data_IF_357962343155
#
_entry.id   IF_357962343155
#
_cell.length_a   1.000
_cell.length_b   1.000
_cell.length_c   1.000
_cell.angle_alpha   90.00
_cell.angle_beta   90.00
_cell.angle_gamma   90.00
#
_symmetry.space_group_name_H-M   'P 1'
#
loop_
_entity.id
_entity.type
_entity.pdbx_description
1 polymer ?
#
# COMPACT_ATOMS: atom_id res chain seq x y z
N UNK A 1 22.46 6.80 5.87
CA UNK A 1 22.99 5.33 5.48
C UNK A 1 22.91 4.98 3.77
N UNK A 2 22.80 6.06 3.30
CA UNK A 2 23.45 6.02 1.69
C UNK A 2 24.38 5.76 0.72
N UNK A 3 25.38 6.42 1.93
CA UNK A 3 26.74 6.05 1.68
C UNK A 3 27.28 4.79 1.39
N UNK A 4 28.38 4.70 0.30
CA UNK A 4 28.53 3.17 -0.40
C UNK A 4 29.47 2.65 1.11
N UNK A 5 30.19 3.06 1.41
CA UNK A 5 30.62 1.97 2.77
C UNK A 5 29.79 1.74 4.31
N UNK A 6 28.37 2.03 4.16
CA UNK A 6 27.00 1.47 4.90
C UNK A 6 26.76 0.34 4.01
N UNK A 7 27.07 -0.36 2.98
CA UNK A 7 26.62 -1.70 2.81
C UNK A 7 26.00 -2.28 3.56
N UNK A 8 27.33 -3.13 4.03
CA UNK A 8 26.78 -4.01 5.37
C UNK A 8 25.77 -3.80 6.60
N UNK A 9 25.23 -2.76 6.84
CA UNK A 9 24.55 -1.99 7.44
C UNK A 9 23.23 -1.83 6.57
N UNK A 10 23.27 -1.63 5.66
CA UNK A 10 21.97 -1.66 4.44
C UNK A 10 21.39 -2.95 4.69
N UNK A 11 22.42 -4.53 4.95
CA UNK A 11 21.67 -5.32 4.48
C UNK A 11 21.74 -6.20 5.71
N UNK A 12 22.22 -6.06 6.92
CA UNK A 12 21.51 -5.95 8.46
C UNK A 12 20.66 -5.20 8.44
N UNK A 13 20.25 -4.39 7.84
CA UNK A 13 18.70 -3.56 8.16
C UNK A 13 17.52 -4.18 7.17
N UNK A 14 17.90 -4.60 5.72
CA UNK A 14 17.24 -5.61 4.96
C UNK A 14 16.57 -6.77 5.42
N UNK A 15 17.82 -7.58 6.73
CA UNK A 15 17.12 -8.65 7.20
C UNK A 15 16.51 -8.85 8.10
N UNK A 16 16.58 -7.28 9.00
CA UNK A 16 15.91 -7.07 10.25
C UNK A 16 14.13 -7.54 10.56
N UNK A 17 13.49 -8.24 11.80
CA UNK A 17 12.63 -8.46 11.48
C UNK A 17 12.31 -7.89 13.19
N UNK A 18 12.56 -7.32 13.99
CA UNK A 18 12.39 -7.30 15.48
C UNK A 18 13.58 -5.85 15.49
N UNK A 19 12.45 -4.96 16.36
CA UNK A 19 12.72 -3.87 16.70
C UNK A 19 14.26 -3.10 17.54
N UNK A 20 15.03 -4.09 18.08
CA UNK A 20 16.16 -4.28 18.92
C UNK A 20 16.71 -4.19 17.68
N UNK A 21 16.93 -4.79 16.92
CA UNK A 21 17.76 -5.21 15.27
C UNK A 21 17.74 -3.53 14.77
N UNK A 22 16.98 -3.00 14.56
CA UNK A 22 16.74 -1.64 13.51
C UNK A 22 17.63 -0.99 14.56
N UNK A 23 17.56 -0.24 16.08
CA UNK A 23 18.21 0.31 16.90
C UNK A 23 19.89 0.14 16.95
N UNK A 24 19.88 -1.32 17.15
CA UNK A 24 21.63 -1.64 16.57
C UNK A 24 22.18 -1.02 15.29
N UNK A 25 21.61 -0.92 14.39
CA UNK A 25 22.11 -0.28 13.45
C UNK A 25 22.07 0.93 13.25
N UNK A 26 20.87 1.62 13.81
CA UNK A 26 21.35 3.11 14.29
C UNK A 26 22.31 3.47 14.97
N UNK A 27 22.79 2.85 16.05
CA UNK A 27 23.27 2.87 16.92
C UNK A 27 25.17 2.91 16.18
N UNK A 28 25.34 1.96 15.28
CA UNK A 28 26.13 1.52 14.45
C UNK A 28 27.04 3.08 13.60
N UNK A 29 25.79 2.98 13.14
CA UNK A 29 25.67 4.68 12.07
C UNK A 29 26.02 5.93 13.19
N UNK A 30 25.62 5.73 13.82
CA UNK A 30 25.50 6.54 15.28
C UNK A 30 27.30 6.93 15.29
N UNK A 31 28.03 5.89 15.95
CA UNK A 31 29.37 5.68 16.45
C UNK A 31 30.30 5.79 15.54
N UNK A 32 29.91 5.43 14.02
CA UNK A 32 30.88 5.25 12.99
C UNK A 32 31.12 7.34 12.29
N UNK A 33 30.08 8.06 12.80
CA UNK A 33 29.78 8.97 11.92
C UNK A 33 29.54 10.47 12.99
N UNK A 34 29.31 9.95 14.38
CA UNK A 34 29.44 11.20 15.95
C UNK A 34 30.80 11.77 15.61
N UNK A 35 32.10 11.29 15.54
CA UNK A 35 32.95 11.78 15.42
C UNK A 35 32.88 12.98 14.51
N UNK A 36 32.62 12.53 13.51
CA UNK A 36 32.94 13.26 12.55
C UNK A 36 31.72 14.43 12.32
N UNK A 37 30.45 14.29 12.94
CA UNK A 37 29.98 15.27 12.85
C UNK A 37 29.67 16.47 13.91
N UNK A 38 30.37 15.83 15.12
CA UNK A 38 31.13 16.82 15.92
C UNK A 38 32.27 17.98 15.63
N UNK A 39 32.69 17.44 14.58
CA UNK A 39 34.09 18.11 14.19
C UNK A 39 35.61 17.47 14.86
N UNK A 40 34.96 15.81 15.90
CA UNK A 40 36.38 15.89 16.22
C UNK A 40 37.58 14.85 15.42
N UNK A 41 36.83 14.64 14.12
CA UNK A 41 37.41 14.26 12.85
C UNK A 41 37.07 14.45 11.46
N UNK A 42 37.93 14.80 10.22
CA UNK A 42 37.71 15.29 9.39
C UNK A 42 36.83 14.15 8.84
N UNK A 43 35.87 14.25 7.94
CA UNK A 43 35.10 13.22 6.88
C UNK A 43 36.19 12.63 5.67
N UNK A 44 37.11 11.80 5.16
CA UNK A 44 37.53 11.38 4.52
C UNK A 44 36.85 10.37 3.45
N UNK A 45 36.30 11.42 2.63
CA UNK A 45 35.64 10.28 1.84
C UNK A 45 36.59 9.26 1.15
N UNK A 46 36.00 7.87 1.67
CA UNK A 46 37.08 6.67 1.03
C UNK A 46 37.12 6.15 -0.56
N UNK A 47 36.31 6.93 -1.21
CA UNK A 47 36.38 6.96 -3.08
C UNK A 47 36.61 8.21 -3.17
N UNK A 48 37.54 8.57 -4.13
CA UNK A 48 37.40 9.71 -5.06
C UNK A 48 36.14 9.21 -5.77
N UNK A 49 34.65 10.24 -5.97
CA UNK A 49 33.74 10.06 -6.59
C UNK A 49 34.31 11.01 -7.86
N UNK A 50 35.02 10.18 -9.18
CA UNK A 50 35.41 10.78 -10.15
C UNK A 50 34.58 11.39 -11.42
N UNK A 51 33.30 11.43 -10.82
CA UNK A 51 32.26 11.97 -11.76
C UNK A 51 30.90 12.59 -10.70
N UNK A 52 31.21 13.25 -9.93
CA UNK A 52 29.69 13.93 -9.17
C UNK A 52 30.24 15.59 -8.97
N UNK A 53 30.64 16.40 -9.63
CA UNK A 53 30.53 17.92 -9.54
C UNK A 53 29.50 18.35 -8.32
N UNK A 54 28.44 17.79 -8.22
CA UNK A 54 27.25 18.32 -7.65
C UNK A 54 26.83 17.13 -6.36
N UNK A 55 27.48 16.55 -5.44
CA UNK A 55 26.89 16.27 -4.60
C UNK A 55 27.57 16.37 -3.22
N UNK A 56 28.26 17.29 -2.77
CA UNK A 56 28.61 17.89 -1.34
C UNK A 56 27.35 17.18 -0.61
N UNK A 57 27.94 15.67 -0.04
CA UNK A 57 27.25 15.31 0.88
C UNK A 57 27.75 16.49 2.52
N UNK A 58 27.04 17.42 1.99
CA UNK A 58 27.30 18.50 3.18
C UNK A 58 26.63 17.95 4.56
N UNK A 59 27.58 17.11 5.15
CA UNK A 59 27.20 16.32 6.59
C UNK A 59 26.67 17.00 7.62
N UNK A 60 25.55 18.14 7.24
CA UNK A 60 24.82 19.35 8.19
C UNK A 60 23.91 18.48 8.88
N UNK A 61 23.80 17.26 7.91
CA UNK A 61 22.47 16.14 8.74
C UNK A 61 23.35 14.99 8.76
N UNK A 62 23.23 14.22 10.20
CA UNK A 62 24.04 13.00 10.26
C UNK A 62 23.89 11.69 9.64
N UNK A 63 24.21 10.73 8.83
CA UNK A 63 23.58 9.93 8.05
C UNK A 63 22.83 8.65 8.81
N UNK A 64 22.66 8.73 10.35
CA UNK A 64 21.67 8.25 11.13
C UNK A 64 20.22 8.98 11.32
N UNK A 65 20.21 10.32 10.99
CA UNK A 65 18.71 10.99 11.15
C UNK A 65 18.58 10.73 9.66
N UNK A 66 17.36 10.78 9.86
CA UNK A 66 16.20 10.46 8.33
C UNK A 66 16.16 12.11 7.16
N UNK A 67 16.98 12.23 6.43
CA UNK A 67 17.01 13.50 5.72
C UNK A 67 15.48 14.04 5.52
N UNK A 68 15.46 15.49 5.63
CA UNK A 68 14.32 15.91 5.88
C UNK A 68 13.44 15.63 4.30
N UNK A 69 12.01 15.38 4.41
CA UNK A 69 11.77 15.02 3.20
C UNK A 69 11.10 16.87 2.63
N UNK A 70 11.61 17.06 1.84
CA UNK A 70 11.91 18.51 1.08
C UNK A 70 10.67 18.13 -0.29
N UNK A 71 9.94 18.17 -0.30
CA UNK A 71 8.89 18.29 -1.74
C UNK A 71 9.51 19.27 -2.72
N UNK A 72 10.37 19.01 -3.95
CA UNK A 72 10.86 20.13 -4.89
C UNK A 72 9.46 21.15 -5.15
N UNK A 73 9.93 22.08 -5.61
CA UNK A 73 8.67 22.99 -6.47
C UNK A 73 8.53 22.44 -7.84
N UNK A 74 7.02 22.31 -7.80
CA UNK A 74 6.65 21.91 -8.89
C UNK A 74 6.71 22.10 -10.47
N UNK A 75 7.37 22.90 -10.47
CA UNK A 75 7.97 23.78 -11.98
C UNK A 75 9.19 22.25 -12.40
N UNK A 76 9.71 22.29 -10.95
CA UNK A 76 11.03 20.98 -10.83
C UNK A 76 10.63 20.16 -10.85
N UNK A 77 9.80 19.90 -10.22
CA UNK A 77 9.10 18.11 -10.26
C UNK A 77 8.69 17.57 -12.04
N UNK A 78 7.85 18.81 -12.57
CA UNK A 78 7.39 18.45 -14.15
C UNK A 78 8.74 18.38 -15.16
N UNK A 79 9.75 19.31 -15.15
CA UNK A 79 10.68 19.51 -15.92
C UNK A 79 11.67 17.74 -15.52
N UNK A 80 11.48 17.24 -14.27
CA UNK A 80 12.59 16.01 -13.82
C UNK A 80 11.10 14.95 -14.53
N UNK A 81 9.66 15.32 -14.56
CA UNK A 81 9.53 14.25 -15.19
C UNK A 81 9.08 14.04 -17.08
N UNK A 82 9.34 15.25 -17.37
CA UNK A 82 9.70 15.60 -18.81
C UNK A 82 10.80 14.71 -19.71
N UNK A 83 12.30 14.66 -18.54
CA UNK A 83 12.98 14.46 -19.04
C UNK A 83 13.48 12.83 -18.99
N UNK A 84 12.93 12.70 -17.87
CA UNK A 84 12.64 11.39 -18.01
C UNK A 84 11.45 10.86 -18.75
N UNK A 85 10.60 10.85 -19.34
CA UNK A 85 9.79 10.85 -20.58
C UNK A 85 10.83 10.80 -21.54
N UNK A 86 11.39 11.88 -21.65
CA UNK A 86 12.57 11.57 -23.02
C UNK A 86 13.17 10.61 -23.42
N UNK A 87 14.11 10.19 -22.03
CA UNK A 87 14.93 9.44 -22.12
C UNK A 87 14.42 7.78 -21.95
N UNK A 88 12.75 7.39 -21.76
CA UNK A 88 12.15 6.33 -21.74
C UNK A 88 11.56 6.30 -23.32
N UNK A 89 11.74 7.04 -23.95
CA UNK A 89 11.39 7.26 -25.26
C UNK A 89 12.82 6.93 -26.11
N UNK A 90 13.18 7.60 -26.23
CA UNK A 90 14.91 7.14 -26.91
C UNK A 90 15.47 5.72 -26.50
N UNK A 91 14.58 5.03 -25.38
CA UNK A 91 15.16 3.30 -25.33
C UNK A 91 14.14 2.83 -26.11
N UNK A 92 14.69 1.52 -26.69
CA UNK A 92 14.55 0.36 -27.64
C UNK A 92 13.15 0.04 -26.56
N UNK A 93 11.81 -0.13 -27.03
CA UNK A 93 10.46 -0.97 -26.46
C UNK A 93 10.80 -2.51 -26.70
N UNK A 94 11.00 -3.14 -24.88
CA UNK A 94 11.25 -4.84 -25.24
C UNK A 94 10.18 -5.20 -26.03
N UNK A 95 10.34 -5.90 -26.93
CA UNK A 95 9.21 -6.87 -27.31
C UNK A 95 8.66 -8.19 -27.13
N UNK A 96 7.42 -8.26 -26.84
CA UNK A 96 7.02 -9.70 -26.07
C UNK A 96 6.29 -10.64 -27.38
N UNK A 97 6.26 -11.97 -27.28
CA UNK A 97 5.04 -12.51 -28.36
C UNK A 97 4.82 -13.79 -27.13
N UNK A 98 3.42 -13.99 -27.46
CA UNK A 98 2.84 -15.06 -27.45
C UNK A 98 3.59 -16.69 -28.27
N UNK A 99 2.99 -17.92 -27.75
CA UNK A 99 3.52 -18.67 -28.41
C UNK A 99 2.78 -19.01 -29.60
N UNK A 100 2.52 -18.64 -30.69
CA UNK A 100 1.69 -18.23 -31.82
C UNK A 100 2.57 -17.27 -32.64
N UNK A 101 3.54 -16.71 -31.82
CA UNK A 101 4.40 -15.27 -32.19
C UNK A 101 3.65 -13.97 -32.84
N UNK A 102 2.70 -13.72 -32.31
CA UNK A 102 2.35 -12.48 -32.29
C UNK A 102 2.72 -11.95 -31.11
N UNK A 103 2.67 -9.91 -31.48
CA UNK A 103 3.10 -9.55 -30.50
C UNK A 103 1.94 -9.44 -28.93
N UNK A 104 2.51 -9.22 -27.83
CA UNK A 104 1.47 -9.05 -26.86
C UNK A 104 2.18 -8.17 -26.01
N UNK A 105 1.42 -7.45 -24.81
CA UNK A 105 2.29 -6.58 -23.96
C UNK A 105 2.99 -7.40 -23.04
N UNK A 106 3.76 -6.89 -21.93
CA UNK A 106 4.31 -7.23 -21.10
C UNK A 106 3.47 -8.24 -19.79
N UNK A 107 2.13 -7.48 -20.01
CA UNK A 107 1.36 -7.66 -18.92
C UNK A 107 0.64 -8.91 -19.34
N UNK A 108 0.41 -9.09 -20.33
CA UNK A 108 -0.76 -10.42 -21.62
C UNK A 108 0.80 -11.47 -21.17
N UNK A 109 2.16 -11.21 -21.51
CA UNK A 109 2.74 -12.79 -21.77
C UNK A 109 3.06 -13.00 -19.72
N UNK A 110 3.01 -12.17 -18.85
CA UNK A 110 3.57 -12.54 -17.19
C UNK A 110 1.84 -13.09 -16.98
N UNK A 111 0.68 -12.88 -17.32
CA UNK A 111 -0.48 -13.90 -17.11
C UNK A 111 -0.40 -14.95 -17.72
N UNK A 112 0.14 -14.82 -19.21
CA UNK A 112 -0.13 -16.19 -20.16
C UNK A 112 0.63 -17.55 -18.86
N UNK A 113 2.28 -16.74 -18.76
CA UNK A 113 3.04 -17.70 -17.66
C UNK A 113 2.45 -18.02 -16.19
N UNK A 114 1.63 -16.84 -15.79
CA UNK A 114 1.19 -17.06 -14.39
C UNK A 114 -0.40 -18.43 -14.61
N UNK A 115 -0.89 -18.32 -15.88
CA UNK A 115 -1.87 -19.29 -16.24
C UNK A 115 -1.34 -20.60 -16.28
N UNK A 116 -0.17 -21.05 -17.16
CA UNK A 116 0.25 -22.24 -17.40
C UNK A 116 0.93 -23.16 -16.53
N UNK A 117 1.18 -21.80 -15.46
CA UNK A 117 1.66 -23.06 -14.34
C UNK A 117 0.66 -23.37 -13.14
N UNK A 118 -0.63 -23.06 -13.54
CA UNK A 118 -1.54 -23.21 -12.45
C UNK A 118 -1.92 -25.02 -13.18
N UNK A 119 -2.09 -25.35 -11.55
CA UNK A 119 -2.73 -26.77 -12.46
C UNK A 119 -3.64 -26.25 -12.71
N UNK A 120 -4.65 -27.86 -13.18
CA UNK A 120 -6.04 -27.10 -14.35
C UNK A 120 -7.05 -27.62 -13.15
N UNK A 121 -8.22 -26.51 -13.02
CA UNK A 121 -9.00 -26.49 -12.32
C UNK A 121 -9.84 -27.41 -11.94
N UNK A 122 -9.85 -28.71 -11.52
CA UNK A 122 -10.53 -29.31 -11.16
C UNK A 122 -12.01 -29.66 -11.87
N UNK A 123 -12.70 -30.64 -12.55
CA UNK A 123 -14.16 -30.25 -13.22
C UNK A 123 -15.18 -30.51 -11.49
N UNK A 124 -15.56 -29.32 -12.17
CA UNK A 124 -16.87 -29.11 -10.81
C UNK A 124 -16.18 -28.51 -9.70
N UNK A 125 -15.40 -27.90 -9.81
CA UNK A 125 -14.72 -26.82 -8.81
C UNK A 125 -15.47 -25.16 -8.99
N UNK A 126 -16.58 -24.88 -8.65
CA UNK A 126 -17.54 -23.49 -8.32
C UNK A 126 -17.96 -23.14 -9.58
N UNK A 127 -18.87 -24.10 -10.23
CA UNK A 127 -20.13 -22.23 -10.79
C UNK A 127 -20.77 -22.10 -9.22
N UNK A 128 -20.19 -21.16 -9.02
CA UNK A 128 -21.28 -20.35 -7.61
C UNK A 128 -22.55 -20.02 -8.09
N UNK A 129 -22.99 -20.82 -7.73
CA UNK A 129 -24.65 -20.72 -8.48
C UNK A 129 -25.09 -19.06 -7.41
N UNK A 130 -25.21 -18.43 -8.05
CA UNK A 130 -25.72 -17.34 -7.45
C UNK A 130 -26.79 -16.77 -7.62
N UNK A 131 -27.38 -17.12 -6.12
CA UNK A 131 -29.16 -17.15 -6.17
C UNK A 131 -29.35 -15.42 -6.77
N UNK A 132 -30.24 -14.58 -7.08
CA UNK A 132 -30.88 -13.86 -7.68
C UNK A 132 -32.02 -13.48 -6.52
N UNK A 133 -31.76 -11.95 -6.27
CA UNK A 133 -32.96 -11.46 -5.14
C UNK A 133 -34.11 -11.88 -5.69
N UNK A 134 -35.64 -12.26 -5.12
CA UNK A 134 -36.66 -12.65 -5.47
C UNK A 134 -37.04 -11.27 -5.91
N UNK A 135 -36.94 -10.13 -5.57
CA UNK A 135 -37.33 -8.85 -5.54
C UNK A 135 -36.60 -8.01 -7.10
N UNK A 136 -35.27 -8.55 -7.21
CA UNK A 136 -34.82 -8.13 -8.48
C UNK A 136 -33.62 -9.07 -8.67
N UNK A 137 -33.15 -8.29 -10.02
CA UNK A 137 -32.39 -9.47 -10.46
C UNK A 137 -30.92 -9.39 -9.67
N UNK A 138 -30.63 -8.59 -8.85
CA UNK A 138 -29.31 -8.36 -8.35
C UNK A 138 -28.92 -9.57 -7.69
N UNK A 139 -27.81 -10.39 -7.06
CA UNK A 139 -27.52 -11.11 -6.35
C UNK A 139 -27.62 -10.97 -4.95
N UNK A 140 -27.79 -12.05 -4.26
CA UNK A 140 -28.27 -12.61 -3.49
C UNK A 140 -27.62 -12.53 -2.23
N UNK A 141 -27.58 -11.48 -1.19
CA UNK A 141 -26.68 -11.59 -0.30
C UNK A 141 -26.55 -13.22 1.04
N UNK A 142 -25.45 -13.42 1.00
CA UNK A 142 -25.13 -14.81 1.15
C UNK A 142 -25.58 -15.17 2.60
N UNK A 143 -25.43 -14.16 3.56
CA UNK A 143 -25.46 -13.96 5.12
C UNK A 143 -26.48 -13.13 5.17
N UNK A 144 -27.39 -12.34 4.52
CA UNK A 144 -28.53 -11.72 4.49
C UNK A 144 -29.86 -12.38 5.33
N UNK A 145 -30.31 -12.16 6.68
CA UNK A 145 -31.05 -13.19 7.40
C UNK A 145 -32.81 -13.00 6.22
N UNK A 146 -33.18 -12.02 5.43
CA UNK A 146 -34.30 -11.73 4.30
C UNK A 146 -34.08 -12.20 3.49
N UNK A 147 -32.57 -13.14 2.58
CA UNK A 147 -32.33 -13.35 1.49
C UNK A 147 -32.99 -12.79 0.24
N UNK A 148 -32.39 -11.44 0.50
CA UNK A 148 -32.49 -10.13 -0.62
C UNK A 148 -31.23 -9.57 -0.45
N UNK A 149 -30.95 -9.11 -1.72
CA UNK A 149 -29.29 -7.96 -2.24
C UNK A 149 -29.83 -7.18 -1.24
N UNK A 150 -28.64 -6.45 -0.95
CA UNK A 150 -28.33 -5.55 -0.26
C UNK A 150 -29.54 -4.40 -0.21
N UNK A 151 -29.36 -3.69 -1.08
CA UNK A 151 -30.48 -2.95 -1.63
C UNK A 151 -31.77 -2.90 -1.40
N UNK A 152 -32.71 -4.16 -1.57
CA UNK A 152 -34.12 -4.60 -1.13
C UNK A 152 -33.67 -4.70 0.55
N UNK A 153 -32.66 -5.23 1.01
CA UNK A 153 -32.56 -6.09 2.28
C UNK A 153 -32.46 -4.32 3.17
N UNK A 154 -32.37 -3.35 2.59
CA UNK A 154 -32.27 -2.46 3.01
C UNK A 154 -33.36 -1.30 3.79
N UNK A 155 -34.21 -1.28 2.33
CA UNK A 155 -35.49 -0.93 1.74
C UNK A 155 -36.73 -1.52 3.42
N UNK A 156 -36.27 -2.80 3.49
CA UNK A 156 -37.34 -4.29 4.14
C UNK A 156 -36.57 -3.41 5.43
N UNK A 157 -35.37 -3.25 5.48
CA UNK A 157 -34.84 -3.09 7.24
C UNK A 157 -35.49 -1.62 7.79
N UNK A 158 -35.68 -1.05 6.92
CA UNK A 158 -36.29 0.61 7.00
C UNK A 158 -37.80 0.40 7.57
N UNK A 159 -38.55 -0.35 6.67
CA UNK A 159 -40.01 0.41 6.45
C UNK A 159 -40.60 -0.94 7.78
N UNK A 160 -39.67 -2.14 8.17
CA UNK A 160 -40.84 -2.73 8.72
C UNK A 160 -39.74 -3.03 10.60
N UNK A 161 -38.43 -1.89 10.21
CA UNK A 161 -37.57 -1.73 11.66
C UNK A 161 -37.15 -3.04 12.28
N UNK A 162 -36.13 -3.75 10.60
CA UNK A 162 -35.64 -4.88 11.53
C UNK A 162 -34.54 -4.76 11.29
N UNK A 163 -33.59 -5.38 12.17
CA UNK A 163 -32.02 -5.75 11.70
C UNK A 163 -31.60 -6.61 11.24
N UNK A 164 -30.18 -6.69 10.17
CA UNK A 164 -29.67 -7.69 9.19
C UNK A 164 -28.84 -7.74 9.43
N UNK A 165 -28.10 -9.05 10.20
CA UNK A 165 -26.56 -9.46 10.02
C UNK A 165 -25.59 -9.05 9.39
N UNK A 166 -26.16 -9.60 8.04
CA UNK A 166 -25.53 -10.22 6.88
C UNK A 166 -25.14 -9.09 6.23
N UNK A 167 -25.81 -7.94 5.83
CA UNK A 167 -25.58 -6.33 5.22
C UNK A 167 -25.18 -5.52 6.48
N UNK A 168 -25.11 -5.91 7.94
CA UNK A 168 -25.05 -5.21 9.04
C UNK A 168 -26.02 -3.54 9.00
N UNK A 169 -26.92 -4.39 8.57
CA UNK A 169 -28.30 -2.71 9.12
C UNK A 169 -28.64 -3.42 10.52
N UNK A 170 -28.96 -1.79 11.51
CA UNK A 170 -29.35 -2.05 12.33
C UNK A 170 -30.38 -1.67 13.14
N UNK A 171 -31.53 -0.97 12.06
CA UNK A 171 -32.26 0.12 12.36
C UNK A 171 -32.90 -0.30 13.34
N UNK A 172 -33.51 -1.16 14.19
CA UNK A 172 -33.93 -1.33 15.49
C UNK A 172 -33.44 -1.19 16.21
N UNK A 173 -32.25 -1.70 16.64
CA UNK A 173 -31.22 -1.38 17.26
C UNK A 173 -30.72 -0.49 17.40
N UNK A 174 -30.65 0.86 16.87
CA UNK A 174 -30.63 2.04 16.41
C UNK A 174 -31.41 2.74 17.21
N UNK A 175 -33.03 2.94 17.13
CA UNK A 175 -33.75 3.28 17.36
C UNK A 175 -34.45 3.37 18.50
N UNK A 176 -33.85 1.71 19.12
CA UNK A 176 -34.25 1.45 20.59
C UNK A 176 -33.37 2.47 21.58
N UNK A 177 -31.73 2.14 21.08
CA UNK A 177 -31.20 3.20 21.40
C UNK A 177 -31.37 4.69 21.88
N UNK A 178 -31.51 5.70 20.54
CA UNK A 178 -32.23 6.79 20.59
C UNK A 178 -32.92 6.79 21.27
N UNK A 179 -34.21 6.13 21.82
CA UNK A 179 -35.44 5.90 22.63
C UNK A 179 -35.03 5.81 24.15
N UNK A 180 -33.57 5.05 24.53
CA UNK A 180 -33.46 5.04 25.97
C UNK A 180 -32.58 5.83 26.25
N UNK A 181 -31.80 7.03 25.16
CA UNK A 181 -31.29 8.18 25.58
C UNK A 181 -32.06 9.22 25.46
N UNK A 182 -32.68 9.19 24.77
CA UNK A 182 -33.78 10.34 24.96
C UNK A 182 -34.70 10.29 26.57
N UNK A 183 -35.30 9.18 26.76
CA UNK A 183 -35.66 8.63 28.01
C UNK A 183 -34.56 9.01 28.93
N UNK A 184 -33.39 8.85 28.99
CA UNK A 184 -32.55 9.37 29.79
C UNK A 184 -32.06 10.72 30.17
N UNK A 185 -31.98 11.53 28.89
CA UNK A 185 -32.30 13.13 29.03
C UNK A 185 -33.22 13.78 29.57
N UNK A 186 -34.45 13.21 29.65
CA UNK A 186 -35.94 13.96 30.54
C UNK A 186 -35.34 13.64 32.06
N UNK A 187 -35.07 12.53 32.36
CA UNK A 187 -34.63 11.91 33.68
C UNK A 187 -33.62 13.00 34.10
N UNK A 188 -33.01 13.74 33.50
CA UNK A 188 -31.73 14.13 34.18
C UNK A 188 -31.83 15.88 34.40
N UNK A 189 -33.06 16.44 33.94
CA UNK A 189 -33.66 17.56 33.54
C UNK A 189 -35.00 17.71 34.46
N UNK A 190 -35.39 16.53 35.03
CA UNK A 190 -36.63 16.68 36.35
C UNK A 190 -35.75 16.50 37.78
#
# INVERSE_FOLDING_TARGET
LNLRPNSELREKLAIAREDFQFREVVSSLRNKYEPVHNGDQLYVPEESIDNVEEQDYNLYLPPWICQPYIRPAPEVHIKTIEEKVKIAEDREKRKYFDDEGNEISRKKMKRLKKKSRRPLKPEGAHERNIESCPVCTNPLGFKCVFKLCRNCCREKCNTEIFDCIGHKFYTKTKLEKKKILREKALKVES
#
